data_IF_048914738901
#
_entry.id   IF_048914738901
#
_cell.length_a   1.000
_cell.length_b   1.000
_cell.length_c   1.000
_cell.angle_alpha   90.00
_cell.angle_beta   90.00
_cell.angle_gamma   90.00
#
_symmetry.space_group_name_H-M   'P 1'
#
loop_
_entity.id
_entity.type
_entity.pdbx_description
1 polymer ?
#
# COMPACT_ATOMS: atom_id res chain seq x y z
N UNK A 1 -14.11 -27.75 -8.33
CA UNK A 1 -12.47 -27.27 -7.64
C UNK A 1 -12.35 -26.09 -6.87
N UNK A 2 -11.50 -26.05 -5.65
CA UNK A 2 -11.36 -25.52 -4.84
C UNK A 2 -10.57 -23.69 -5.35
N UNK A 3 -10.85 -22.71 -5.36
CA UNK A 3 -10.26 -21.77 -5.57
C UNK A 3 -8.75 -20.97 -5.24
N UNK A 4 -8.07 -20.95 -5.96
CA UNK A 4 -6.76 -20.26 -5.83
C UNK A 4 -6.70 -19.22 -4.89
N UNK A 5 -5.32 -18.82 -3.79
CA UNK A 5 -5.97 -17.74 -3.31
C UNK A 5 -6.03 -16.58 -3.66
N UNK A 6 -5.64 -16.40 -4.92
CA UNK A 6 -5.65 -14.92 -6.09
C UNK A 6 -7.54 -14.87 -6.18
N UNK A 7 -7.43 -16.56 -6.69
CA UNK A 7 -9.10 -16.32 -6.61
C UNK A 7 -9.98 -16.22 -5.79
N UNK A 8 -10.08 -16.23 -4.52
CA UNK A 8 -10.71 -16.30 -3.39
C UNK A 8 -10.31 -14.93 -2.80
N UNK A 9 -9.37 -14.23 -2.82
CA UNK A 9 -8.94 -12.64 -2.91
C UNK A 9 -9.84 -11.41 -3.96
N UNK A 10 -9.02 -12.08 -4.92
CA UNK A 10 -10.27 -11.01 -6.22
C UNK A 10 -11.55 -11.39 -6.06
N UNK A 11 -12.31 -12.75 -5.77
CA UNK A 11 -13.91 -12.37 -5.64
C UNK A 11 -14.16 -11.89 -3.58
N UNK A 12 -13.62 -11.85 -2.66
CA UNK A 12 -13.61 -10.94 -2.36
C UNK A 12 -13.42 -8.98 -2.18
N UNK A 13 -12.84 -8.72 -3.41
CA UNK A 13 -12.26 -7.85 -3.77
C UNK A 13 -13.42 -7.39 -4.88
N UNK A 14 -14.01 -8.11 -5.15
CA UNK A 14 -15.41 -7.94 -6.11
C UNK A 14 -16.59 -7.48 -5.21
N UNK A 15 -16.76 -7.94 -4.10
CA UNK A 15 -17.80 -7.75 -3.40
C UNK A 15 -17.54 -6.42 -2.83
N UNK A 16 -16.30 -6.08 -2.43
CA UNK A 16 -15.85 -4.55 -2.03
C UNK A 16 -16.13 -3.51 -2.80
N UNK A 17 -15.20 -3.70 -3.89
CA UNK A 17 -14.72 -2.56 -4.50
C UNK A 17 -15.47 -2.89 -6.13
N UNK A 18 -16.30 -1.81 -6.02
CA UNK A 18 -17.25 -1.75 -7.82
C UNK A 18 -16.78 -2.45 -9.06
N UNK A 19 -15.37 -1.79 -9.24
CA UNK A 19 -14.46 -1.81 -10.19
C UNK A 19 -13.30 -2.39 -9.86
N UNK A 20 -13.32 -3.51 -9.89
CA UNK A 20 -11.56 -4.22 -9.40
C UNK A 20 -11.10 -4.61 -10.73
N UNK A 21 -12.00 -4.99 -11.99
CA UNK A 21 -10.66 -5.01 -13.03
C UNK A 21 -10.23 -3.67 -13.74
N UNK A 22 -10.76 -2.68 -13.14
CA UNK A 22 -10.00 -1.38 -13.81
C UNK A 22 -9.03 -0.72 -13.35
N UNK A 23 -7.89 -0.60 -13.97
CA UNK A 23 -6.58 -0.36 -13.91
C UNK A 23 -6.82 0.85 -12.29
N UNK A 24 -5.38 0.70 -11.71
CA UNK A 24 -5.06 1.14 -10.56
C UNK A 24 -3.93 2.19 -10.93
N UNK A 25 -4.32 2.98 -11.87
CA UNK A 25 -3.35 3.97 -12.01
C UNK A 25 -2.53 4.39 -11.10
N UNK A 26 -2.58 4.89 -9.59
CA UNK A 26 -1.53 5.51 -8.77
C UNK A 26 -0.94 4.14 -8.45
N UNK A 27 -1.69 2.68 -8.59
CA UNK A 27 -1.17 2.24 -7.91
C UNK A 27 0.24 1.49 -8.59
N UNK A 28 -0.18 1.91 -10.62
CA UNK A 28 0.56 1.51 -11.34
C UNK A 28 2.10 1.81 -11.76
N UNK A 29 1.54 3.08 -11.24
CA UNK A 29 2.63 4.56 -11.22
C UNK A 29 3.68 4.35 -10.25
N UNK A 30 3.01 3.77 -9.17
CA UNK A 30 4.05 3.79 -7.91
C UNK A 30 4.76 2.70 -8.22
N UNK A 31 4.75 1.17 -8.92
CA UNK A 31 5.56 0.30 -9.35
C UNK A 31 6.37 0.66 -10.10
N UNK A 32 6.10 1.44 -11.06
CA UNK A 32 6.70 1.85 -12.22
C UNK A 32 7.73 2.61 -11.50
N UNK A 33 7.54 3.42 -10.55
CA UNK A 33 8.04 4.14 -9.97
C UNK A 33 9.20 3.54 -9.00
N UNK A 34 9.14 2.35 -8.19
CA UNK A 34 9.77 1.28 -7.46
C UNK A 34 10.93 0.67 -8.61
N UNK A 35 10.48 0.26 -9.57
CA UNK A 35 10.88 -0.71 -10.75
C UNK A 35 12.13 0.49 -11.77
N UNK A 36 11.87 1.71 -12.08
CA UNK A 36 12.67 2.46 -12.42
C UNK A 36 13.68 2.86 -11.03
N UNK A 37 13.27 3.36 -9.92
CA UNK A 37 14.47 3.17 -8.84
C UNK A 37 15.62 2.23 -8.40
N UNK A 38 14.90 0.90 -8.86
CA UNK A 38 15.66 -0.04 -8.67
C UNK A 38 16.95 -0.13 -9.46
N UNK A 39 15.96 0.12 -10.84
CA UNK A 39 17.31 0.12 -11.83
C UNK A 39 18.25 1.31 -11.71
N UNK A 40 17.71 2.23 -11.56
CA UNK A 40 18.51 3.47 -11.09
C UNK A 40 19.70 3.09 -10.32
N UNK A 41 19.63 2.23 -9.03
CA UNK A 41 20.81 1.73 -8.18
C UNK A 41 21.57 1.28 -8.88
N UNK A 42 20.92 0.21 -9.72
CA UNK A 42 21.63 -1.00 -9.90
C UNK A 42 22.92 -0.54 -11.05
N UNK A 43 21.82 0.40 -12.33
CA UNK A 43 22.83 0.88 -13.35
C UNK A 43 23.57 1.73 -12.94
N UNK A 44 23.77 2.97 -11.63
CA UNK A 44 24.43 3.27 -10.94
C UNK A 44 25.39 2.92 -10.25
N UNK A 45 24.98 1.64 -9.84
CA UNK A 45 26.42 0.43 -9.24
C UNK A 45 27.23 0.47 -10.48
N UNK A 46 26.95 0.02 -11.36
CA UNK A 46 27.74 -0.94 -12.29
C UNK A 46 28.45 0.06 -13.13
N UNK A 47 28.10 1.71 -13.33
CA UNK A 47 28.76 2.25 -13.87
C UNK A 47 30.02 3.03 -13.43
N UNK A 48 30.08 2.98 -12.19
CA UNK A 48 31.02 3.12 -10.91
C UNK A 48 32.42 1.98 -11.31
N UNK A 49 33.74 2.20 -11.33
CA UNK A 49 34.91 1.03 -11.61
C UNK A 49 34.95 0.92 -9.87
N UNK A 50 35.04 -0.37 -9.83
CA UNK A 50 34.88 -0.87 -8.07
C UNK A 50 36.02 -0.37 -7.31
N UNK A 51 37.53 -0.43 -7.54
CA UNK A 51 38.02 0.32 -6.51
C UNK A 51 37.89 1.87 -6.48
N UNK A 52 37.30 2.40 -7.06
CA UNK A 52 36.02 3.70 -7.01
C UNK A 52 35.15 3.77 -5.86
N UNK A 53 34.28 2.88 -6.55
CA UNK A 53 33.15 2.34 -5.20
C UNK A 53 33.26 2.14 -3.67
N UNK A 54 34.70 0.80 -3.92
CA UNK A 54 35.20 0.41 -2.69
C UNK A 54 35.61 1.87 -1.66
N UNK A 55 36.86 2.56 -2.48
CA UNK A 55 37.26 3.40 -1.54
C UNK A 55 36.44 4.22 -0.36
N UNK A 56 35.25 4.89 -1.79
CA UNK A 56 34.10 5.37 -0.81
C UNK A 56 33.41 5.01 -0.19
N UNK A 57 32.83 3.65 -0.13
CA UNK A 57 32.10 2.76 0.77
C UNK A 57 33.21 2.79 1.84
N UNK A 58 34.64 2.20 2.13
CA UNK A 58 35.39 2.50 3.02
C UNK A 58 35.48 3.81 3.88
N UNK A 59 35.37 4.48 2.96
CA UNK A 59 35.35 6.05 3.94
C UNK A 59 33.77 6.17 4.75
N UNK A 60 33.01 6.30 3.90
CA UNK A 60 31.34 6.22 4.42
C UNK A 60 31.10 4.77 5.86
N UNK A 61 32.13 3.80 5.55
CA UNK A 61 31.96 2.78 6.90
C UNK A 61 32.52 3.05 7.85
N UNK A 62 34.17 3.88 7.74
CA UNK A 62 34.70 4.67 8.97
C UNK A 62 34.12 5.68 9.72
N UNK A 63 33.19 6.36 9.09
CA UNK A 63 32.09 7.59 9.49
C UNK A 63 31.10 6.44 9.81
N UNK A 64 30.48 5.51 9.68
CA UNK A 64 29.26 4.71 10.05
C UNK A 64 30.02 4.50 11.82
N UNK A 65 30.92 3.67 11.91
CA UNK A 65 31.92 2.87 13.32
C UNK A 65 32.08 4.37 13.71
N UNK A 66 32.41 5.27 13.79
CA UNK A 66 32.56 6.70 14.18
C UNK A 66 31.02 7.09 15.09
N UNK A 67 30.36 7.14 14.48
CA UNK A 67 29.31 7.81 14.92
C UNK A 67 27.95 6.47 15.35
N UNK A 68 28.57 5.12 15.30
CA UNK A 68 28.02 4.04 16.16
C UNK A 68 28.17 4.36 17.75
N UNK A 69 29.64 4.53 17.93
CA UNK A 69 30.43 4.96 19.20
C UNK A 69 29.14 6.27 19.73
N UNK A 70 29.10 7.02 19.02
CA UNK A 70 28.70 8.36 19.61
C UNK A 70 27.09 8.35 20.05
N UNK A 71 26.20 7.09 19.06
CA UNK A 71 24.60 7.26 19.05
C UNK A 71 24.73 6.15 20.08
N UNK A 72 25.69 5.50 20.71
CA UNK A 72 25.46 4.57 21.91
C UNK A 72 25.84 5.37 23.22
N UNK A 73 26.97 5.86 23.21
CA UNK A 73 27.02 7.29 23.93
C UNK A 73 25.55 7.77 24.04
N UNK A 74 25.12 9.00 23.34
CA UNK A 74 23.81 9.15 23.50
C UNK A 74 22.67 8.58 24.29
N UNK A 75 22.45 7.27 23.75
CA UNK A 75 21.65 6.40 23.72
C UNK A 75 21.82 6.57 25.43
N UNK A 76 23.09 5.79 25.94
CA UNK A 76 22.85 5.70 27.50
C UNK A 76 22.69 6.97 28.53
N UNK A 77 22.76 8.05 27.91
CA UNK A 77 22.41 9.43 28.01
C UNK A 77 21.23 10.50 28.12
N UNK A 78 21.05 9.68 27.58
CA UNK A 78 19.39 9.55 27.05
C UNK A 78 18.53 8.62 28.41
N UNK A 79 18.80 7.47 28.03
CA UNK A 79 18.54 6.43 29.27
C UNK A 79 18.73 7.24 31.13
N UNK A 80 19.47 7.64 31.09
CA UNK A 80 19.46 8.19 32.23
C UNK A 80 19.63 9.76 32.39
N UNK A 81 18.86 10.42 31.60
CA UNK A 81 18.16 11.48 31.87
C UNK A 81 16.72 11.15 31.64
N UNK A 82 16.05 10.09 31.26
CA UNK A 82 14.58 9.38 31.77
C UNK A 82 14.33 8.99 32.78
N UNK A 83 15.30 8.36 33.45
CA UNK A 83 15.63 8.02 34.86
C UNK A 83 15.53 8.99 35.60
N UNK A 84 16.36 10.39 35.30
CA UNK A 84 16.27 11.15 36.11
C UNK A 84 14.99 12.55 35.88
N UNK A 85 14.11 11.21 34.85
CA UNK A 85 13.22 12.56 34.72
C UNK A 85 13.73 14.04 34.47
N UNK A 86 14.34 14.53 33.19
CA UNK A 86 14.49 15.72 32.79
C UNK A 86 14.25 15.74 31.62
N UNK A 87 13.30 15.98 31.23
CA UNK A 87 12.77 16.37 29.67
C UNK A 87 13.28 16.83 29.27
N UNK A 88 14.13 17.81 29.89
CA UNK A 88 14.52 18.99 28.91
C UNK A 88 15.83 18.60 27.98
N UNK A 89 16.84 17.56 29.00
CA UNK A 89 18.06 16.94 28.37
C UNK A 89 17.49 15.78 27.82
N UNK A 90 16.62 14.77 28.12
CA UNK A 90 15.71 14.22 26.69
C UNK A 90 16.06 14.80 25.67
N UNK A 91 15.08 15.93 25.55
CA UNK A 91 14.83 16.82 23.80
C UNK A 91 15.93 16.89 23.47
N UNK A 92 17.23 17.88 24.06
CA UNK A 92 18.52 17.99 23.58
C UNK A 92 19.13 16.92 23.13
N UNK A 93 19.51 15.73 23.83
CA UNK A 93 20.33 14.88 23.22
C UNK A 93 19.66 13.64 22.22
N UNK A 94 18.02 14.19 22.45
CA UNK A 94 17.81 13.12 20.83
C UNK A 94 17.97 14.10 19.41
N UNK A 95 17.69 15.34 19.82
CA UNK A 95 17.91 16.41 18.54
C UNK A 95 19.68 16.07 18.07
N UNK A 96 20.27 15.91 19.09
CA UNK A 96 21.71 15.47 18.71
C UNK A 96 22.25 14.48 18.58
N UNK A 97 21.11 12.78 18.72
CA UNK A 97 21.27 12.03 18.53
C UNK A 97 20.97 12.10 16.77
N UNK A 98 19.55 12.88 16.41
CA UNK A 98 19.06 12.61 15.01
C UNK A 98 20.39 13.25 14.28
N UNK A 99 20.74 14.51 15.01
CA UNK A 99 22.00 15.26 14.30
C UNK A 99 23.22 14.03 13.27
N UNK A 100 23.29 13.26 14.35
CA UNK A 100 24.60 12.04 14.20
C UNK A 100 24.19 11.56 13.06
N UNK A 101 23.06 10.81 12.87
CA UNK A 101 22.31 9.72 12.11
C UNK A 101 21.74 10.35 10.89
N UNK A 102 21.55 11.71 10.88
CA UNK A 102 21.56 12.67 9.42
C UNK A 102 23.07 12.95 9.02
N UNK A 103 24.17 12.99 9.72
CA UNK A 103 25.35 13.52 9.26
C UNK A 103 25.96 11.83 8.73
N UNK A 104 25.39 10.84 9.87
CA UNK A 104 25.98 9.22 8.54
C UNK A 104 25.11 9.33 7.11
N UNK A 105 24.34 9.67 6.97
CA UNK A 105 22.94 9.35 5.73
C UNK A 105 23.70 10.36 4.82
N UNK A 106 24.10 11.79 5.31
CA UNK A 106 24.53 12.67 4.25
C UNK A 106 25.88 12.34 3.60
N UNK A 107 26.75 11.33 4.58
CA UNK A 107 27.83 11.28 4.31
C UNK A 107 28.13 9.77 3.30
N UNK A 108 27.10 8.84 3.57
CA UNK A 108 26.68 8.13 2.16
C UNK A 108 26.16 8.18 1.39
N UNK A 109 25.67 9.20 1.05
CA UNK A 109 24.61 10.02 -0.07
C UNK A 109 25.76 10.76 -0.69
N UNK A 110 26.43 11.32 -0.03
CA UNK A 110 27.67 12.50 -1.16
C UNK A 110 28.91 11.72 -1.38
N UNK A 111 29.04 10.24 -0.51
CA UNK A 111 30.63 9.71 -1.14
C UNK A 111 30.08 8.72 -2.16
N UNK A 112 28.83 7.86 -1.85
CA UNK A 112 28.86 6.60 -2.49
C UNK A 112 27.50 7.31 -3.49
N UNK A 113 26.82 7.49 -3.19
CA UNK A 113 25.61 8.14 -4.20
C UNK A 113 25.46 8.87 -5.07
N UNK A 114 26.02 9.86 -4.84
CA UNK A 114 26.16 10.98 -5.43
C UNK A 114 26.84 11.17 -6.72
N UNK A 115 28.13 10.35 -6.60
CA UNK A 115 29.59 10.13 -7.78
C UNK A 115 28.97 9.16 -8.46
N UNK A 116 27.66 8.00 -8.16
CA UNK A 116 27.23 6.92 -8.66
C UNK A 116 26.54 7.36 -9.82
N UNK A 117 25.19 8.31 -9.57
CA UNK A 117 24.28 8.95 -10.03
C UNK A 117 24.99 9.71 -11.09
N UNK A 118 26.06 10.74 -11.10
CA UNK A 118 27.13 11.94 -11.61
C UNK A 118 27.61 11.19 -13.03
N UNK A 119 28.22 9.70 -12.00
CA UNK A 119 28.79 8.39 -13.61
C UNK A 119 27.76 8.01 -14.70
N UNK A 120 26.57 7.87 -13.82
CA UNK A 120 25.59 7.26 -14.87
C UNK A 120 24.90 8.06 -16.15
N UNK A 121 24.63 9.45 -15.09
CA UNK A 121 24.26 10.12 -16.21
C UNK A 121 25.25 10.81 -16.91
N UNK A 122 26.24 11.11 -16.64
CA UNK A 122 27.24 11.11 -17.95
C UNK A 122 27.53 9.75 -18.67
N UNK A 123 27.37 8.60 -18.41
CA UNK A 123 27.92 7.41 -19.20
C UNK A 123 26.28 7.61 -20.11
N UNK A 124 25.35 7.86 -19.68
CA UNK A 124 23.78 8.04 -20.66
C UNK A 124 23.59 9.29 -21.11
N UNK A 125 24.73 10.58 -21.24
CA UNK A 125 24.70 11.70 -21.85
C UNK A 125 23.49 12.74 -21.26
N UNK A 126 22.79 12.36 -19.85
CA UNK A 126 21.44 13.06 -19.39
C UNK A 126 21.99 14.00 -17.92
N UNK A 127 21.37 15.13 -18.15
CA UNK A 127 21.69 16.26 -17.23
C UNK A 127 20.44 15.45 -16.12
N UNK A 128 21.24 15.12 -14.71
CA UNK A 128 19.94 14.93 -13.72
C UNK A 128 19.56 16.18 -13.10
N UNK A 129 18.35 15.97 -12.69
CA UNK A 129 17.64 17.21 -12.11
C UNK A 129 16.97 16.94 -10.37
N UNK A 130 17.13 18.05 -9.60
CA UNK A 130 16.78 17.55 -8.46
C UNK A 130 15.53 18.65 -8.20
N UNK A 131 14.48 17.78 -7.35
CA UNK A 131 13.38 17.61 -7.25
C UNK A 131 13.46 18.39 -5.59
N UNK A 132 12.84 19.23 -5.08
CA UNK A 132 12.91 19.90 -3.96
C UNK A 132 11.51 20.56 -3.57
N UNK A 133 11.26 19.76 -2.26
CA UNK A 133 9.25 19.76 -1.97
C UNK A 133 9.45 20.98 -1.23
N UNK A 134 8.67 21.88 -1.73
CA UNK A 134 8.68 23.35 -1.16
C UNK A 134 7.35 23.18 -0.45
N UNK A 135 7.01 24.52 0.66
CA UNK A 135 5.73 24.42 1.41
C UNK A 135 4.94 25.05 0.36
N UNK A 136 4.97 25.76 -0.36
CA UNK A 136 3.54 26.01 -1.49
C UNK A 136 3.65 25.49 -2.90
N UNK A 137 4.52 24.09 -2.97
CA UNK A 137 4.53 23.08 -4.44
C UNK A 137 4.90 23.56 -5.23
N UNK A 138 5.61 25.04 -4.82
CA UNK A 138 6.88 24.99 -5.99
C UNK A 138 8.35 24.02 -5.97
N UNK A 139 8.08 23.32 -7.23
CA UNK A 139 9.36 21.93 -7.51
C UNK A 139 10.51 23.27 -8.31
N UNK A 140 11.47 23.32 -7.40
CA UNK A 140 12.37 24.28 -7.27
C UNK A 140 13.26 23.19 -8.57
N UNK A 141 13.86 22.97 -9.42
CA UNK A 141 14.77 22.45 -9.96
C UNK A 141 16.01 22.79 -9.81
N UNK A 142 16.59 22.35 -8.89
CA UNK A 142 17.94 22.47 -9.01
C UNK A 142 18.71 21.61 -9.83
N UNK A 143 19.76 22.46 -10.38
CA UNK A 143 20.09 21.87 -11.82
C UNK A 143 21.55 22.27 -11.76
N UNK A 144 22.19 22.88 -10.61
CA UNK A 144 23.62 22.50 -10.29
C UNK A 144 24.48 21.68 -9.10
N UNK A 145 25.51 21.80 -9.53
CA UNK A 145 26.35 20.58 -8.89
C UNK A 145 26.25 20.61 -7.04
N UNK A 146 25.80 21.89 -6.74
CA UNK A 146 25.81 23.11 -5.20
C UNK A 146 24.56 22.13 -4.84
N UNK A 147 23.57 22.47 -5.85
CA UNK A 147 22.15 21.77 -5.25
C UNK A 147 22.36 20.37 -4.88
N UNK A 148 22.55 19.67 -6.32
CA UNK A 148 22.75 17.97 -5.92
C UNK A 148 23.42 17.86 -4.89
N UNK A 149 24.68 18.65 -4.10
CA UNK A 149 25.32 18.17 -2.98
C UNK A 149 24.64 18.34 -1.81
N UNK A 150 23.48 19.30 -1.83
CA UNK A 150 22.70 19.92 -0.90
C UNK A 150 21.56 19.04 -0.83
N UNK A 151 21.08 18.74 -2.10
CA UNK A 151 19.74 17.09 -2.27
C UNK A 151 20.45 15.92 -1.29
N UNK A 152 21.64 15.60 -1.73
CA UNK A 152 21.88 14.21 -1.21
C UNK A 152 22.62 14.85 0.10
N UNK A 153 23.03 15.60 0.56
CA UNK A 153 22.93 15.96 2.39
C UNK A 153 21.66 16.18 3.00
N UNK A 154 20.41 16.99 2.45
CA UNK A 154 19.56 17.43 3.17
C UNK A 154 18.43 16.63 3.54
N UNK A 155 18.44 14.71 3.21
CA UNK A 155 17.54 14.39 3.15
C UNK A 155 17.67 12.61 3.56
N UNK A 156 16.91 11.87 4.19
CA UNK A 156 16.63 10.19 4.07
C UNK A 156 17.23 9.86 2.77
N UNK A 157 16.69 10.04 1.90
CA UNK A 157 16.66 9.62 1.24
C UNK A 157 17.39 10.66 -0.62
N UNK A 158 18.65 10.49 -0.68
CA UNK A 158 18.84 11.31 -2.01
C UNK A 158 18.71 10.70 -3.47
N UNK A 159 18.68 9.53 -3.31
CA UNK A 159 17.61 8.90 -4.46
C UNK A 159 16.88 9.00 -4.98
N UNK A 160 15.78 9.21 -4.08
CA UNK A 160 14.44 9.75 -4.23
C UNK A 160 14.32 11.27 -4.50
N UNK A 161 15.56 12.13 -4.65
CA UNK A 161 15.98 13.75 -4.71
C UNK A 161 17.05 13.88 -5.62
N UNK A 162 17.28 13.30 -6.54
CA UNK A 162 18.28 13.22 -7.51
C UNK A 162 17.10 12.52 -8.71
N UNK A 163 16.98 13.33 -9.86
CA UNK A 163 16.58 12.40 -10.69
C UNK A 163 17.28 12.19 -11.86
N UNK A 164 17.23 11.22 -13.07
CA UNK A 164 17.82 10.92 -14.29
C UNK A 164 17.39 11.02 -15.03
N UNK A 165 16.77 11.62 -16.17
CA UNK A 165 15.77 11.30 -17.30
C UNK A 165 15.57 9.52 -17.64
N UNK A 166 14.61 9.20 -17.99
CA UNK A 166 14.79 7.84 -18.80
C UNK A 166 14.78 6.88 -17.07
N UNK A 167 15.22 7.11 -15.71
CA UNK A 167 15.43 6.45 -14.82
C UNK A 167 14.05 6.67 -13.52
N UNK A 168 13.57 7.85 -13.94
CA UNK A 168 12.74 8.92 -13.00
C UNK A 168 11.61 9.43 -13.75
N UNK A 169 10.44 9.50 -13.05
CA UNK A 169 9.36 10.41 -14.07
C UNK A 169 9.19 11.51 -12.89
N UNK A 170 9.53 12.49 -13.74
CA UNK A 170 9.08 13.63 -12.74
C UNK A 170 7.49 13.53 -12.00
N UNK A 171 7.49 14.13 -10.32
CA UNK A 171 6.74 14.20 -9.59
C UNK A 171 5.68 14.86 -10.26
N UNK A 172 4.47 14.35 -10.32
CA UNK A 172 3.14 15.49 -10.66
C UNK A 172 3.31 16.53 -10.15
N UNK A 173 2.39 17.63 -10.97
CA UNK A 173 2.24 18.84 -10.22
C UNK A 173 1.43 19.12 -9.46
N UNK A 174 1.01 20.21 -8.54
CA UNK A 174 0.21 19.87 -8.01
C UNK A 174 -0.98 20.69 -8.62
N UNK A 175 -1.31 20.83 -9.67
CA UNK A 175 -2.48 21.12 -10.28
C UNK A 175 -3.34 20.02 -11.05
N UNK A 176 -2.18 18.98 -11.60
CA UNK A 176 -2.36 17.41 -11.94
C UNK A 176 -2.97 16.55 -10.82
N UNK A 177 -2.13 16.60 -9.84
CA UNK A 177 -2.58 16.16 -8.38
C UNK A 177 -4.24 16.52 -7.74
N UNK A 178 -4.51 18.25 -8.22
CA UNK A 178 -5.80 18.06 -7.38
C UNK A 178 -6.69 17.89 -8.95
N UNK A 179 -6.30 18.16 -9.81
CA UNK A 179 -7.56 17.47 -11.27
C UNK A 179 -7.68 15.78 -10.88
N UNK A 180 -6.95 15.08 -10.66
CA UNK A 180 -6.68 13.69 -10.46
C UNK A 180 -8.02 13.56 -9.02
N UNK A 181 -7.57 14.45 -8.33
CA UNK A 181 -8.92 14.44 -6.88
C UNK A 181 -10.50 14.84 -7.23
N UNK A 182 -9.88 15.86 -8.03
CA UNK A 182 -11.38 16.08 -8.35
C UNK A 182 -12.21 15.32 -9.31
N UNK A 183 -11.72 14.85 -10.67
CA UNK A 183 -11.99 14.10 -11.24
C UNK A 183 -12.63 12.71 -10.58
N UNK A 184 -11.74 12.04 -9.27
CA UNK A 184 -12.28 10.92 -8.59
C UNK A 184 -13.31 11.17 -7.91
N UNK A 185 -13.38 12.62 -7.05
CA UNK A 185 -14.37 13.27 -6.15
C UNK A 185 -15.99 13.13 -7.05
N UNK A 186 -15.72 13.79 -8.72
CA UNK A 186 -16.93 13.86 -9.61
C UNK A 186 -17.70 12.19 -9.62
N UNK A 187 -16.39 11.16 -10.38
CA UNK A 187 -17.08 9.73 -10.12
C UNK A 187 -17.80 9.28 -9.40
N UNK A 188 -17.24 9.51 -8.01
CA UNK A 188 -18.05 9.50 -6.42
C UNK A 188 -19.12 9.71 -6.26
N UNK A 189 -19.35 11.24 -6.65
CA UNK A 189 -20.80 11.94 -6.49
C UNK A 189 -21.56 11.18 -7.22
N UNK A 190 -21.50 11.32 -9.28
CA UNK A 190 -21.81 10.36 -9.90
C UNK A 190 -22.81 9.16 -9.34
N UNK A 191 -21.79 8.28 -8.77
CA UNK A 191 -22.29 6.86 -7.89
C UNK A 191 -22.74 7.06 -6.86
N UNK A 192 -22.66 8.01 -5.90
CA UNK A 192 -23.36 8.37 -4.97
C UNK A 192 -25.08 8.76 -4.97
N UNK A 193 -25.24 9.28 -6.37
CA UNK A 193 -26.03 10.02 -6.40
C UNK A 193 -27.45 8.29 -7.55
N UNK A 194 -26.26 7.93 -7.86
CA UNK A 194 -26.61 6.30 -8.07
C UNK A 194 -27.65 5.65 -7.28
N UNK A 195 -26.68 5.22 -6.19
CA UNK A 195 -26.90 4.62 -4.98
C UNK A 195 -27.87 5.38 -4.28
N UNK A 196 -28.44 6.82 -4.26
CA UNK A 196 -29.22 7.68 -3.60
C UNK A 196 -28.82 7.64 -2.23
N UNK A 197 -27.40 7.86 -2.01
CA UNK A 197 -26.80 8.26 -0.54
C UNK A 197 -27.04 9.41 -0.18
N UNK A 198 -27.28 9.69 1.23
CA UNK A 198 -27.96 11.06 1.74
C UNK A 198 -26.51 11.87 1.80
N UNK A 199 -26.57 13.17 1.60
CA UNK A 199 -25.52 14.03 1.58
C UNK A 199 -24.63 14.40 2.83
N UNK A 200 -25.34 14.03 3.73
CA UNK A 200 -24.79 13.54 5.00
C UNK A 200 -23.97 12.31 5.09
N UNK A 201 -24.16 11.28 4.26
CA UNK A 201 -23.36 10.10 4.30
C UNK A 201 -22.27 10.23 3.40
N UNK A 202 -22.45 11.10 2.09
CA UNK A 202 -21.50 11.62 1.37
C UNK A 202 -20.08 11.60 1.73
N UNK A 203 -19.74 12.54 2.81
CA UNK A 203 -18.54 12.10 3.02
C UNK A 203 -17.68 11.33 3.67
N UNK A 204 -18.37 10.23 4.03
CA UNK A 204 -17.75 8.78 4.53
C UNK A 204 -17.95 7.86 3.31
N UNK A 205 -18.73 8.09 2.36
CA UNK A 205 -18.95 7.04 1.28
C UNK A 205 -17.13 7.22 0.49
N UNK A 206 -17.32 8.42 0.40
CA UNK A 206 -15.74 8.83 -0.45
C UNK A 206 -14.73 8.55 0.37
N UNK A 207 -14.76 9.18 1.66
CA UNK A 207 -13.24 8.69 2.33
C UNK A 207 -13.25 7.07 2.36
N UNK A 208 -14.35 6.14 2.93
CA UNK A 208 -14.32 4.54 2.22
C UNK A 208 -14.00 3.87 0.62
N UNK A 209 -14.53 4.84 -0.37
CA UNK A 209 -14.56 4.37 -1.40
C UNK A 209 -12.53 5.04 -2.34
N UNK A 210 -11.94 5.87 -1.67
CA UNK A 210 -10.73 6.03 -1.65
C UNK A 210 -9.82 5.27 -0.82
N UNK A 211 -10.43 4.52 0.49
CA UNK A 211 -9.86 3.47 1.39
C UNK A 211 -10.17 2.39 0.33
N UNK A 212 -10.86 1.98 0.04
CA UNK A 212 -11.11 0.86 -1.24
C UNK A 212 -10.09 0.89 -2.49
N UNK A 213 -10.24 1.87 -2.65
CA UNK A 213 -9.38 2.14 -4.25
C UNK A 213 -7.99 2.08 -4.18
N UNK A 214 -7.50 2.16 -2.40
CA UNK A 214 -5.91 1.87 -2.28
C UNK A 214 -5.77 0.36 -1.43
N UNK A 215 -6.84 -0.26 -0.96
CA UNK A 215 -6.28 -1.42 -0.03
C UNK A 215 -6.53 -2.71 -1.00
N UNK A 216 -8.08 -2.20 -1.68
CA UNK A 216 -9.12 -3.72 -2.11
C UNK A 216 -8.27 -3.42 -3.45
N UNK A 217 -7.66 -4.25 -4.33
CA UNK A 217 -7.20 -4.33 -5.56
C UNK A 217 -6.96 -5.81 -5.60
N UNK A 218 -7.32 -6.27 -7.23
CA UNK A 218 -6.93 -7.77 -7.97
C UNK A 218 -5.64 -7.67 -7.28
N UNK A 219 -5.42 -9.40 -6.60
CA UNK A 219 -3.93 -9.85 -6.69
C UNK A 219 -2.75 -9.52 -7.74
N UNK A 220 -3.21 -9.25 -8.89
CA UNK A 220 -2.18 -9.50 -9.83
C UNK A 220 -1.77 -7.75 -9.91
N UNK A 221 -2.44 -6.89 -8.87
CA UNK A 221 -1.69 -5.44 -8.65
C UNK A 221 -0.87 -6.01 -7.45
N UNK A 222 -1.24 -6.59 -6.53
CA UNK A 222 -0.04 -6.59 -5.19
C UNK A 222 1.02 -7.39 -5.80
N UNK A 223 2.17 -6.81 -5.00
CA UNK A 223 3.29 -7.34 -5.05
C UNK A 223 3.21 -8.56 -4.50
N UNK A 224 3.82 -9.90 -5.68
CA UNK A 224 4.04 -11.08 -5.05
C UNK A 224 5.42 -11.23 -4.59
N UNK A 225 5.81 -12.00 -3.72
CA UNK A 225 4.74 -12.49 -2.69
C UNK A 225 4.50 -11.54 -1.86
N UNK A 226 2.53 -11.83 -2.01
CA UNK A 226 1.96 -10.49 -0.64
C UNK A 226 3.04 -10.87 1.21
N UNK A 227 2.81 -9.25 1.62
CA UNK A 227 3.16 -9.63 2.96
C UNK A 227 2.60 -10.39 3.83
N UNK A 228 3.21 -10.60 4.92
CA UNK A 228 3.18 -11.22 6.15
C UNK A 228 1.68 -10.81 6.79
N UNK A 229 0.74 -11.60 7.00
CA UNK A 229 -0.32 -11.26 7.69
C UNK A 229 -1.67 -10.63 6.38
N UNK A 230 -1.17 -10.92 5.18
CA UNK A 230 -1.82 -10.64 4.47
C UNK A 230 -2.47 -12.22 3.54
N UNK A 231 -3.95 -11.41 3.46
CA UNK A 231 -4.91 -13.10 3.11
C UNK A 231 -4.64 -13.78 1.74
N UNK A 232 -3.98 -13.39 0.83
CA UNK A 232 -3.09 -14.11 -0.22
C UNK A 232 -2.33 -14.85 0.76
N UNK A 233 -1.54 -14.77 1.67
CA UNK A 233 -0.62 -15.22 2.23
C UNK A 233 -1.38 -16.26 3.11
N UNK A 234 -1.84 -15.86 3.91
CA UNK A 234 -3.34 -16.95 4.79
C UNK A 234 -4.10 -18.01 4.09
N UNK A 235 -3.84 -17.55 2.81
CA UNK A 235 -4.51 -18.47 2.03
C UNK A 235 -4.26 -19.45 1.15
N UNK A 236 -2.71 -19.20 1.19
CA UNK A 236 -1.67 -20.15 0.63
C UNK A 236 -1.06 -19.92 -0.25
N UNK A 237 -0.90 -18.12 -1.00
CA UNK A 237 -0.15 -17.66 -1.80
C UNK A 237 1.47 -18.00 -1.34
N UNK A 238 2.04 -19.00 -2.40
CA UNK A 238 3.84 -19.42 -2.18
C UNK A 238 4.24 -18.28 -1.39
N UNK A 239 5.17 -18.10 -1.23
CA UNK A 239 6.68 -17.67 -0.82
C UNK A 239 7.65 -17.46 -1.28
N UNK A 240 7.30 -18.09 -2.89
CA UNK A 240 8.59 -18.51 -3.51
C UNK A 240 10.31 -18.59 -3.25
N UNK A 241 10.06 -18.89 -2.12
CA UNK A 241 11.04 -19.42 -1.13
C UNK A 241 11.66 -21.09 -2.26
N UNK A 242 10.61 -21.85 -1.98
CA UNK A 242 10.78 -23.36 -2.35
C UNK A 242 9.68 -23.50 -3.97
N UNK A 243 10.10 -24.43 -4.65
CA UNK A 243 9.59 -25.07 -5.82
C UNK A 243 7.84 -25.44 -5.05
N UNK A 244 6.92 -25.30 -5.78
CA UNK A 244 5.50 -26.09 -5.76
C UNK A 244 5.20 -25.26 -4.04
N UNK A 245 5.77 -24.25 -3.37
CA UNK A 245 5.38 -24.22 -1.57
C UNK A 245 3.77 -23.40 -1.95
N UNK A 246 3.03 -23.54 -3.01
CA UNK A 246 1.47 -22.47 -2.66
C UNK A 246 0.63 -24.05 -1.96
N UNK A 247 -0.05 -23.80 -1.30
CA UNK A 247 -1.14 -24.39 -0.42
C UNK A 247 -2.56 -24.51 -0.57
N UNK A 248 -3.38 -25.25 -1.90
CA UNK A 248 -4.60 -25.08 -2.06
C UNK A 248 -5.40 -26.00 -0.90
N UNK A 249 -5.08 -26.76 0.34
CA UNK A 249 -5.83 -27.25 1.51
C UNK A 249 -6.37 -26.55 2.42
N UNK A 250 -7.34 -26.96 2.91
CA UNK A 250 -8.18 -26.25 3.88
C UNK A 250 -7.29 -26.50 4.92
N UNK A 251 -7.07 -25.13 5.43
CA UNK A 251 -6.55 -24.93 6.71
C UNK A 251 -7.24 -24.20 7.92
N UNK A 252 -7.11 -24.90 9.05
CA UNK A 252 -8.44 -23.83 10.27
C UNK A 252 -7.40 -22.52 10.58
N UNK A 253 -6.08 -21.88 10.43
CA UNK A 253 -6.28 -20.23 10.15
C UNK A 253 -7.07 -19.82 8.71
N UNK A 254 -6.96 -20.23 7.52
CA UNK A 254 -8.12 -19.80 6.64
C UNK A 254 -9.42 -19.62 7.17
N UNK A 255 -10.08 -20.77 7.53
CA UNK A 255 -11.33 -20.90 8.05
C UNK A 255 -11.71 -19.27 9.98
N UNK A 256 -10.96 -19.28 10.40
CA UNK A 256 -10.53 -18.23 10.92
C UNK A 256 -10.45 -16.67 10.89
N UNK A 257 -9.36 -16.90 9.97
CA UNK A 257 -8.99 -15.52 9.29
C UNK A 257 -10.42 -15.05 8.42
N UNK A 258 -11.38 -15.99 7.94
CA UNK A 258 -12.69 -16.00 7.41
C UNK A 258 -13.70 -15.66 8.41
N UNK A 259 -13.88 -15.91 9.48
CA UNK A 259 -14.68 -15.83 10.73
C UNK A 259 -14.49 -14.37 11.82
N UNK A 260 -12.71 -14.31 11.74
CA UNK A 260 -13.00 -13.16 12.50
C UNK A 260 -11.94 -12.20 11.65
N UNK A 261 -11.63 -12.37 10.53
CA UNK A 261 -10.24 -11.47 10.00
C UNK A 261 -11.11 -9.84 9.96
N UNK A 262 -10.44 -8.95 9.24
CA UNK A 262 -10.73 -7.72 9.06
C UNK A 262 -10.92 -7.15 7.94
N UNK A 263 -11.41 -8.95 6.56
CA UNK A 263 -12.19 -8.90 5.91
C UNK A 263 -13.84 -8.49 5.70
N UNK A 264 -14.62 -9.34 6.19
CA UNK A 264 -15.69 -9.32 6.84
C UNK A 264 -16.53 -7.69 7.15
N UNK A 265 -16.06 -7.09 8.37
CA UNK A 265 -16.22 -6.12 8.02
C UNK A 265 -16.08 -4.98 7.01
N UNK A 266 -15.58 -5.27 5.95
CA UNK A 266 -15.03 -4.52 4.75
C UNK A 266 -15.98 -4.49 3.53
N UNK A 267 -16.56 -6.39 3.51
CA UNK A 267 -17.50 -6.78 2.85
C UNK A 267 -18.67 -6.39 3.17
N UNK A 268 -18.79 -6.36 4.73
CA UNK A 268 -20.33 -5.93 5.37
C UNK A 268 -20.37 -4.39 5.81
N UNK A 269 -19.13 -3.55 5.36
CA UNK A 269 -19.64 -1.91 5.48
C UNK A 269 -20.90 -1.31 4.44
N UNK A 270 -21.80 -0.35 5.05
CA UNK A 270 -23.12 -0.53 4.21
C UNK A 270 -22.19 0.17 2.91
N UNK A 271 -20.70 0.41 2.46
CA UNK A 271 -20.78 1.18 1.18
C UNK A 271 -20.10 0.42 0.52
N UNK A 272 -19.88 -1.33 0.91
CA UNK A 272 -19.60 -2.00 0.03
C UNK A 272 -19.84 -2.48 -1.27
N UNK A 273 -19.71 -2.74 -2.34
CA UNK A 273 -20.40 -3.29 -3.63
C UNK A 273 -21.37 -3.84 -2.98
N UNK A 274 -21.30 -5.17 -2.43
CA UNK A 274 -21.87 -5.89 -2.06
C UNK A 274 -23.48 -5.30 -1.09
N UNK A 275 -23.31 -4.51 0.12
CA UNK A 275 -24.08 -4.22 0.75
C UNK A 275 -24.95 -2.75 -0.27
N UNK A 276 -23.85 -2.00 -0.87
CA UNK A 276 -25.15 -1.26 -1.74
C UNK A 276 -25.98 -1.71 -2.82
N UNK A 277 -25.46 -2.79 -3.74
CA UNK A 277 -26.48 -3.81 -4.42
C UNK A 277 -27.85 -4.03 -3.86
N UNK A 278 -27.52 -4.98 -2.15
CA UNK A 278 -28.80 -5.50 -1.42
C UNK A 278 -29.65 -3.92 -0.92
N UNK A 279 -28.93 -3.35 -0.34
CA UNK A 279 -29.44 -1.80 0.49
C UNK A 279 -30.39 -1.05 -0.80
N UNK A 280 -29.97 -1.40 -2.13
CA UNK A 280 -30.86 -0.48 -3.47
C UNK A 280 -32.24 -1.81 -3.98
N UNK A 281 -32.03 -2.82 -3.44
CA UNK A 281 -33.35 -3.60 -3.71
C UNK A 281 -34.50 -3.45 -2.51
N UNK A 282 -35.60 -3.17 -3.61
CA UNK A 282 -36.81 -2.89 -2.50
C UNK A 282 -37.51 -3.77 -1.59
N UNK A 283 -37.75 -5.12 -2.09
CA UNK A 283 -38.36 -6.23 -1.31
C UNK A 283 -37.11 -6.74 -0.48
N UNK A 284 -37.41 -7.43 0.51
CA UNK A 284 -36.55 -8.24 1.90
C UNK A 284 -36.54 -9.37 0.88
N UNK A 285 -37.61 -10.08 -0.40
CA UNK A 285 -37.10 -11.00 -0.99
C UNK A 285 -36.13 -10.74 -2.29
N UNK A 286 -35.99 -9.79 -3.02
CA UNK A 286 -35.07 -9.18 -3.86
C UNK A 286 -33.90 -9.05 -2.61
N UNK A 287 -33.55 -8.68 -1.79
CA UNK A 287 -32.22 -8.43 -1.11
C UNK A 287 -31.58 -10.00 -0.88
N UNK A 288 -32.22 -11.10 -0.22
CA UNK A 288 -31.67 -12.33 -0.61
C UNK A 288 -31.37 -13.01 -1.96
N UNK A 289 -32.15 -12.45 -2.91
CA UNK A 289 -32.09 -12.66 -4.12
C UNK A 289 -31.01 -11.83 -4.72
N UNK A 290 -30.43 -10.83 -3.99
CA UNK A 290 -29.59 -10.05 -4.87
C UNK A 290 -28.35 -10.14 -3.94
N UNK A 291 -27.84 -11.06 -2.32
CA UNK A 291 -27.04 -11.55 -2.03
C UNK A 291 -26.77 -13.03 -2.71
N UNK A 292 -27.50 -13.40 -3.29
CA UNK A 292 -27.32 -14.78 -3.79
C UNK A 292 -26.52 -15.02 -5.21
N UNK A 293 -27.29 -13.84 -5.87
CA UNK A 293 -26.26 -13.55 -7.16
C UNK A 293 -25.04 -13.11 -6.88
N UNK A 294 -24.82 -12.21 -6.41
CA UNK A 294 -23.73 -11.51 -5.58
C UNK A 294 -22.66 -12.65 -5.00
N UNK A 295 -22.47 -13.45 -4.67
CA UNK A 295 -21.91 -14.25 -3.54
C UNK A 295 -22.02 -15.65 -4.53
N UNK A 296 -23.26 -16.02 -4.79
CA UNK A 296 -23.15 -17.56 -5.64
C UNK A 296 -23.41 -17.50 -7.39
N UNK A 297 -23.69 -16.09 -8.09
CA UNK A 297 -23.64 -15.94 -9.21
C UNK A 297 -25.11 -16.70 -9.83
N UNK A 298 -26.29 -16.96 -9.06
CA UNK A 298 -27.61 -17.59 -8.89
C UNK A 298 -28.66 -16.99 -8.41
N UNK A 299 -29.86 -17.42 -8.64
CA UNK A 299 -30.94 -17.08 -7.40
C UNK A 299 -31.03 -18.61 -6.31
N UNK A 300 -30.86 -17.91 -5.06
CA UNK A 300 -31.24 -19.22 -4.21
C UNK A 300 -32.75 -20.20 -4.26
N UNK A 301 -32.21 -21.15 -4.03
CA UNK A 301 -33.01 -22.25 -4.02
C UNK A 301 -34.46 -22.33 -3.22
N UNK A 302 -35.43 -22.85 -3.78
CA UNK A 302 -36.45 -22.96 -2.78
C UNK A 302 -35.85 -23.63 -1.35
N UNK A 303 -35.36 -24.50 -0.99
CA UNK A 303 -35.15 -24.85 -0.19
C UNK A 303 -34.32 -23.96 0.92
N UNK A 304 -33.48 -23.41 0.04
CA UNK A 304 -32.29 -22.09 1.06
C UNK A 304 -33.61 -21.14 1.29
N UNK A 305 -34.46 -20.50 0.51
CA UNK A 305 -35.16 -19.58 1.03
C UNK A 305 -35.91 -20.18 1.90
N UNK A 306 -36.52 -21.45 2.32
CA UNK A 306 -37.39 -21.60 3.28
C UNK A 306 -36.63 -21.75 4.41
N UNK A 307 -34.97 -22.59 4.31
CA UNK A 307 -34.11 -22.35 5.44
C UNK A 307 -34.07 -20.91 6.27
N UNK A 308 -33.86 -19.93 5.14
CA UNK A 308 -33.44 -18.91 5.83
C UNK A 308 -34.74 -17.62 6.55
N UNK A 309 -36.08 -18.64 5.86
CA UNK A 309 -37.20 -17.96 6.39
C UNK A 309 -37.64 -18.58 8.13
N UNK A 310 -37.00 -20.16 7.98
CA UNK A 310 -37.12 -20.42 9.29
C UNK A 310 -36.22 -19.99 10.38
N UNK A 311 -34.73 -19.46 9.47
CA UNK A 311 -33.97 -18.72 10.78
C UNK A 311 -34.61 -17.46 10.77
N UNK A 312 -35.07 -17.21 10.18
CA UNK A 312 -35.27 -15.56 10.58
C UNK A 312 -36.28 -15.72 11.89
N UNK A 313 -36.94 -16.85 11.87
CA UNK A 313 -38.39 -16.73 13.00
C UNK A 313 -37.50 -16.77 14.10
N UNK A 314 -36.16 -17.53 14.40
CA UNK A 314 -35.71 -17.87 15.31
C UNK A 314 -34.62 -16.83 15.51
N UNK A 315 -34.94 -15.44 14.84
CA UNK A 315 -33.97 -14.14 15.34
C UNK A 315 -33.02 -14.03 14.26
N UNK A 316 -32.41 -14.48 13.15
CA UNK A 316 -31.53 -14.57 12.45
C UNK A 316 -32.51 -13.26 11.26
N UNK A 317 -32.21 -11.87 11.55
CA UNK A 317 -33.01 -11.01 11.05
C UNK A 317 -32.52 -10.05 10.22
N UNK A 318 -31.45 -9.79 10.27
CA UNK A 318 -30.44 -9.18 9.92
C UNK A 318 -29.63 -9.87 8.49
N UNK A 319 -29.71 -8.95 7.81
CA UNK A 319 -28.98 -9.59 6.08
C UNK A 319 -27.26 -9.77 6.31
N UNK A 320 -26.99 -9.22 7.37
CA UNK A 320 -25.43 -9.12 7.90
C UNK A 320 -25.47 -10.64 8.06
N UNK A 321 -26.74 -11.30 8.78
CA UNK A 321 -26.17 -12.48 9.69
C UNK A 321 -25.83 -13.55 8.26
N UNK A 322 -27.31 -13.24 7.07
CA UNK A 322 -27.29 -14.13 5.95
C UNK A 322 -25.88 -14.12 5.20
N UNK A 323 -25.36 -13.00 4.87
CA UNK A 323 -24.18 -12.83 4.38
C UNK A 323 -22.51 -13.26 5.35
N UNK A 324 -22.84 -13.47 6.49
CA UNK A 324 -21.66 -13.85 7.06
C UNK A 324 -22.10 -15.61 7.28
N UNK A 325 -23.32 -16.10 6.70
CA UNK A 325 -23.75 -17.47 6.95
C UNK A 325 -23.22 -18.07 5.59
N UNK A 326 -23.77 -16.87 4.35
CA UNK A 326 -22.97 -17.70 3.14
C UNK A 326 -21.96 -17.43 2.78
N UNK A 327 -20.59 -16.55 3.32
CA UNK A 327 -19.37 -16.07 2.92
C UNK A 327 -18.60 -17.87 3.54
N UNK A 328 -19.54 -18.32 4.93
CA UNK A 328 -18.44 -19.04 5.75
C UNK A 328 -19.17 -20.75 5.30
N UNK A 329 -19.89 -20.84 4.23
CA UNK A 329 -20.02 -22.18 3.75
C UNK A 329 -18.98 -22.55 2.77
N UNK A 330 -19.03 -24.12 2.56
CA UNK A 330 -18.11 -24.39 1.61
C UNK A 330 -18.55 -23.58 0.23
N UNK A 331 -20.05 -23.23 -0.44
CA UNK A 331 -20.28 -23.14 -1.47
C UNK A 331 -19.72 -22.04 -1.84
N UNK A 332 -18.82 -20.94 -0.90
CA UNK A 332 -18.37 -19.74 -1.03
C UNK A 332 -17.04 -20.31 -1.16
N UNK A 333 -16.12 -21.29 -1.08
CA UNK A 333 -14.87 -21.60 -1.33
C UNK A 333 -14.68 -22.48 -2.35
N UNK A 334 -15.74 -23.18 -2.50
CA UNK A 334 -15.45 -24.15 -4.01
C UNK A 334 -15.95 -23.81 -4.98
N UNK A 335 -15.71 -23.85 -6.19
CA UNK A 335 -16.21 -23.60 -7.22
C UNK A 335 -17.76 -24.77 -7.96
N UNK A 336 -18.44 -24.77 -7.23
CA UNK A 336 -19.50 -25.59 -7.46
C UNK A 336 -20.44 -25.51 -7.88
#
# INVERSE_FOLDING_TARGET
RRMSPEQMWDSFVALINPNPDMPNTPLREASEYRILAGKKIADATDAVHPDVLFANAQKTAMKIKDQADRTRELTAKISAARDAKNDALVRTLREEQRAVERATRAAANRDVVLPAFMQLAKDKGVVPTVYTPGKDGGTTVATSSMDMMMAAAGGDDAAGRIFIPGYDKAPKSKEETQADKDANMKVWAEEAAYYKIPEKQQRAYFSFRAQQNRDYVRSAELPSPAPRGHYLREFGQSDRETIENANLDASVPQALAMMNGSLLPQIMNQYSQLMLTINKAQYPDDKVEAAYMALFSRKPTDKERQTWIKASETGLTSMEDLIFALINTQQFIFNQ
#
